data_IF_270447643758
#
_entry.id   IF_270447643758
#
_cell.length_a   1.000
_cell.length_b   1.000
_cell.length_c   1.000
_cell.angle_alpha   90.00
_cell.angle_beta   90.00
_cell.angle_gamma   90.00
#
_symmetry.space_group_name_H-M   'P 1'
#
loop_
_entity.id
_entity.type
_entity.pdbx_description
1 polymer ?
#
# COMPACT_ATOMS: atom_id res chain seq x y z
N UNK A 1 5.74 10.87 3.58
CA UNK A 1 5.89 9.53 2.71
C UNK A 1 5.73 9.83 1.17
N UNK A 2 7.14 9.22 0.74
CA UNK A 2 7.17 9.24 -0.96
C UNK A 2 5.94 8.16 -1.73
N UNK A 3 5.37 8.62 -3.37
CA UNK A 3 4.79 7.82 -3.86
C UNK A 3 4.78 7.80 -5.17
N UNK A 4 4.53 6.50 -5.43
CA UNK A 4 5.17 5.59 -6.36
C UNK A 4 3.71 5.20 -7.28
N UNK A 5 3.27 6.00 -8.87
CA UNK A 5 2.18 5.47 -9.50
C UNK A 5 3.15 4.05 -10.54
N UNK A 6 2.39 2.93 -10.67
CA UNK A 6 2.67 1.97 -11.65
C UNK A 6 1.44 1.89 -12.66
N UNK A 7 1.57 2.19 -13.86
CA UNK A 7 0.63 1.59 -14.67
C UNK A 7 1.21 0.03 -15.72
N UNK A 8 1.51 -0.98 -15.14
CA UNK A 8 2.20 -2.11 -16.10
C UNK A 8 1.12 -1.88 -17.38
N UNK A 9 2.20 -2.47 -18.29
CA UNK A 9 1.35 -2.90 -19.73
C UNK A 9 2.04 -4.88 -19.61
N UNK A 10 1.39 -5.57 -19.54
CA UNK A 10 -0.03 -5.61 -19.35
C UNK A 10 -0.22 -5.25 -18.09
N UNK A 11 -1.76 -4.99 -17.77
CA UNK A 11 -1.90 -5.14 -15.96
C UNK A 11 -2.15 -6.11 -15.43
N UNK A 12 -1.46 -5.93 -13.58
CA UNK A 12 -1.22 -7.09 -13.24
C UNK A 12 -3.23 -7.93 -13.20
N UNK A 13 -2.82 -9.68 -12.89
CA UNK A 13 -4.17 -10.28 -13.49
C UNK A 13 -5.09 -10.17 -12.19
N UNK A 14 -4.32 -9.97 -10.94
CA UNK A 14 -4.54 -9.88 -9.37
C UNK A 14 -4.38 -9.49 -8.26
N UNK A 15 -4.61 -8.89 -7.46
CA UNK A 15 -3.55 -8.46 -6.35
C UNK A 15 -2.47 -9.19 -6.08
N UNK A 16 -2.13 -10.71 -6.13
CA UNK A 16 -0.68 -11.16 -5.99
C UNK A 16 0.14 -10.64 -6.99
N UNK A 17 -0.36 -10.56 -8.62
CA UNK A 17 0.63 -9.91 -9.62
C UNK A 17 1.05 -8.24 -8.93
N UNK A 18 -0.46 -8.07 -8.75
CA UNK A 18 -0.30 -6.56 -8.09
C UNK A 18 1.03 -6.21 -6.50
N UNK A 19 1.06 -6.96 -5.51
CA UNK A 19 1.88 -6.74 -4.39
C UNK A 19 3.29 -7.42 -4.97
N UNK A 20 3.43 -8.43 -6.08
CA UNK A 20 4.50 -8.58 -6.47
C UNK A 20 5.52 -7.71 -7.33
N UNK A 21 4.72 -6.65 -7.74
CA UNK A 21 5.29 -5.06 -8.62
C UNK A 21 5.46 -4.30 -7.30
N UNK A 22 4.34 -4.23 -6.02
CA UNK A 22 4.65 -3.50 -5.61
C UNK A 22 5.97 -3.42 -4.59
N UNK A 23 6.13 -4.77 -4.23
CA UNK A 23 7.08 -5.59 -3.11
C UNK A 23 8.63 -5.26 -3.83
N UNK A 24 8.81 -5.22 -5.24
CA UNK A 24 10.16 -4.93 -6.15
C UNK A 24 10.20 -3.55 -5.87
N UNK A 25 9.17 -2.47 -5.93
CA UNK A 25 9.86 -1.66 -5.99
C UNK A 25 9.82 -0.82 -4.18
N UNK A 26 9.60 -1.58 -3.39
CA UNK A 26 10.12 -1.24 -2.19
C UNK A 26 11.31 -2.00 -1.97
N UNK A 27 11.51 -3.13 -2.10
CA UNK A 27 13.02 -3.60 -2.11
C UNK A 27 13.94 -2.83 -3.09
N UNK A 28 13.61 -2.02 -3.74
CA UNK A 28 14.56 -1.40 -4.84
C UNK A 28 15.09 -0.05 -3.89
N UNK A 29 14.11 0.55 -3.05
CA UNK A 29 14.08 1.72 -2.31
C UNK A 29 13.93 1.98 -0.94
N UNK A 30 13.89 0.56 -0.65
CA UNK A 30 14.18 0.52 1.01
C UNK A 30 15.06 -0.32 1.33
N UNK A 31 16.08 -0.38 2.44
CA UNK A 31 16.61 -1.09 3.22
C UNK A 31 16.24 -2.69 3.56
N UNK A 32 15.27 -2.43 4.63
CA UNK A 32 14.57 -3.74 5.46
C UNK A 32 12.62 -3.15 5.09
N UNK A 33 12.04 -3.58 3.87
CA UNK A 33 10.75 -2.97 3.19
C UNK A 33 9.86 -3.36 4.15
N UNK A 34 8.82 -3.44 5.02
CA UNK A 34 7.54 -3.84 5.53
C UNK A 34 6.95 -3.44 5.31
N UNK A 35 5.76 -4.59 4.60
CA UNK A 35 4.07 -3.73 4.37
C UNK A 35 3.48 -3.78 5.35
N UNK A 36 2.46 -2.69 5.75
CA UNK A 36 2.01 -2.38 6.54
C UNK A 36 0.48 -1.68 6.33
N UNK A 37 -0.04 -1.45 5.54
CA UNK A 37 -1.38 -1.17 5.10
C UNK A 37 -1.57 -1.52 3.64
N UNK A 38 -2.69 -1.99 2.91
CA UNK A 38 -3.13 -2.32 1.61
C UNK A 38 -4.89 -2.26 1.15
N UNK A 39 -5.00 -2.08 -0.01
CA UNK A 39 -6.30 -2.16 -0.32
C UNK A 39 -6.58 -2.73 -1.71
N UNK A 40 -7.36 -3.44 -2.03
CA UNK A 40 -7.74 -4.03 -3.13
C UNK A 40 -8.62 -3.95 -3.59
N UNK A 41 -9.27 -3.26 -4.68
CA UNK A 41 -10.17 -2.50 -4.72
C UNK A 41 -11.62 -3.57 -5.87
N UNK A 42 -10.54 -4.99 -6.35
CA UNK A 42 -11.38 -5.67 -7.01
C UNK A 42 -12.51 -6.64 -6.05
N UNK A 43 -11.89 -6.47 -4.91
CA UNK A 43 -12.61 -6.99 -3.84
C UNK A 43 -13.12 -6.35 -2.75
N UNK A 44 -12.99 -4.97 -3.02
CA UNK A 44 -13.09 -4.08 -1.90
C UNK A 44 -12.23 -4.46 -0.12
N UNK A 45 -11.83 -4.85 -0.53
CA UNK A 45 -10.59 -5.88 0.87
C UNK A 45 -9.53 -4.67 0.88
N UNK A 46 -8.98 -4.44 2.46
CA UNK A 46 -8.13 -3.81 3.04
C UNK A 46 -7.48 -4.74 3.86
N UNK A 47 -5.86 -3.88 4.46
CA UNK A 47 -5.51 -4.83 5.66
C UNK A 47 -4.81 -3.14 6.36
N UNK A 48 -5.03 -2.99 7.53
CA UNK A 48 -6.13 -3.77 8.37
C UNK A 48 -7.09 -3.78 7.94
N UNK A 49 -8.19 -4.80 8.78
CA UNK A 49 -9.34 -5.65 8.16
C UNK A 49 -9.89 -4.12 9.03
N UNK A 50 -11.44 -3.91 7.88
CA UNK A 50 -12.06 -2.71 8.65
C UNK A 50 -11.79 -1.63 8.88
N UNK A 51 -10.18 -1.08 8.70
CA UNK A 51 -9.63 0.25 9.45
C UNK A 51 -10.99 1.51 9.02
N UNK A 52 -11.53 1.11 7.23
CA UNK A 52 -11.87 2.47 7.13
C UNK A 52 -13.82 2.42 7.58
N UNK A 53 -13.84 1.07 8.00
CA UNK A 53 -15.56 1.29 8.64
C UNK A 53 -15.37 2.14 10.13
N UNK A 54 -14.41 1.66 11.06
CA UNK A 54 -13.98 2.82 12.29
C UNK A 54 -14.34 4.17 11.41
N UNK A 55 -13.52 4.57 10.58
CA UNK A 55 -13.74 6.18 9.76
C UNK A 55 -14.97 6.51 9.36
N UNK A 56 -16.01 5.88 9.19
CA UNK A 56 -16.84 6.47 8.38
C UNK A 56 -17.01 7.72 7.82
N UNK A 57 -16.96 8.16 9.37
CA UNK A 57 -17.27 10.24 9.25
C UNK A 57 -15.72 10.84 8.55
N UNK A 58 -14.66 10.18 8.50
CA UNK A 58 -13.47 10.50 7.86
C UNK A 58 -13.63 10.74 6.12
N UNK A 59 -12.91 11.85 5.50
CA UNK A 59 -12.33 11.72 4.10
C UNK A 59 -11.44 10.85 4.15
N UNK A 60 -11.07 10.61 4.87
CA UNK A 60 -9.21 9.33 5.01
C UNK A 60 -9.84 8.15 4.96
N UNK A 61 -9.89 7.25 4.16
CA UNK A 61 -9.83 5.65 4.26
C UNK A 61 -8.83 5.69 5.29
N UNK A 62 -9.37 4.25 5.97
CA UNK A 62 -8.45 4.10 7.14
C UNK A 62 -7.46 3.38 6.80
N UNK A 63 -7.13 2.47 5.81
CA UNK A 63 -5.95 1.83 5.93
C UNK A 63 -4.88 3.12 5.25
N UNK A 64 -5.33 3.77 4.99
CA UNK A 64 -4.36 5.14 4.68
C UNK A 64 -3.85 5.97 5.65
N UNK A 65 -5.09 6.26 6.43
CA UNK A 65 -4.59 6.64 7.98
C UNK A 65 -3.40 5.51 8.60
N UNK A 66 -4.04 4.41 8.98
CA UNK A 66 -3.26 3.42 9.38
C UNK A 66 -1.37 3.42 8.79
N UNK A 67 -0.93 3.57 7.67
CA UNK A 67 -0.13 3.31 6.97
C UNK A 67 0.30 4.85 7.07
N UNK A 68 -0.05 5.86 7.03
CA UNK A 68 0.58 7.32 7.67
C UNK A 68 1.17 7.29 9.08
N UNK A 69 0.41 7.22 10.12
CA UNK A 69 0.31 7.01 11.62
C UNK A 69 1.40 6.37 11.26
N UNK A 70 1.34 4.38 10.95
CA UNK A 70 2.54 3.53 12.09
C UNK A 70 3.68 3.69 10.75
N UNK A 71 4.13 4.82 10.75
CA UNK A 71 5.11 5.55 9.91
C UNK A 71 5.84 4.70 8.39
N UNK A 72 4.99 4.01 7.01
CA UNK A 72 5.15 4.36 6.03
C UNK A 72 5.76 5.55 5.48
N UNK A 73 6.85 4.75 5.06
CA UNK A 73 8.26 6.07 4.40
C UNK A 73 8.11 6.14 2.89
N UNK A 74 6.73 4.91 2.22
CA UNK A 74 6.81 4.13 0.85
C UNK A 74 5.40 3.98 0.86
N UNK A 75 4.60 4.76 -0.75
CA UNK A 75 3.51 4.31 -0.88
C UNK A 75 3.39 4.12 -2.12
N UNK A 76 2.96 2.34 -2.93
CA UNK A 76 2.45 2.25 -4.25
C UNK A 76 1.31 1.73 -4.70
N UNK A 77 0.87 3.03 -5.69
CA UNK A 77 -0.48 2.65 -6.29
C UNK A 77 -0.41 2.67 -7.64
N UNK A 78 -1.03 1.29 -7.97
CA UNK A 78 -1.23 0.47 -8.99
C UNK A 78 -2.73 0.75 -9.62
N UNK A 79 -2.10 0.83 -10.70
CA UNK A 79 -3.40 1.35 -12.03
C UNK A 79 -4.44 2.23 -11.49
N UNK A 80 -3.99 3.19 -10.83
CA UNK A 80 -5.12 4.97 -10.12
C UNK A 80 -5.84 4.07 -9.17
N UNK A 81 -4.75 3.25 -8.27
CA UNK A 81 -5.71 2.89 -6.95
C UNK A 81 -6.40 1.53 -6.89
N UNK A 82 -6.56 0.46 -8.16
CA UNK A 82 -6.91 -0.93 -8.27
C UNK A 82 -6.20 -1.23 -6.80
N UNK A 83 -4.81 -1.02 -7.21
CA UNK A 83 -4.26 -1.64 -5.77
C UNK A 83 -3.39 -0.71 -5.15
N UNK A 84 -3.35 -0.40 -3.97
CA UNK A 84 -2.28 0.13 -2.70
C UNK A 84 -1.51 -0.35 -1.83
N UNK A 85 -0.39 0.16 -2.01
CA UNK A 85 0.35 -0.52 -0.46
C UNK A 85 1.12 0.32 -0.12
N UNK A 86 1.41 0.22 1.43
CA UNK A 86 2.15 0.82 2.45
C UNK A 86 2.95 0.27 2.99
N UNK A 87 4.91 0.81 2.96
CA UNK A 87 5.52 0.61 3.16
C UNK A 87 6.20 1.16 3.82
N UNK A 88 6.88 0.45 5.30
CA UNK A 88 7.83 1.10 6.41
C UNK A 88 9.17 0.76 5.34
N UNK A 89 10.04 1.26 6.49
CA UNK A 89 11.82 0.83 6.08
C UNK A 89 12.16 0.49 7.31
N UNK A 90 12.19 -0.35 7.55
CA UNK A 90 12.39 -0.87 9.00
C UNK A 90 13.78 -1.02 9.56
N UNK A 91 14.72 -0.55 8.81
CA UNK A 91 15.83 -0.54 9.20
C UNK A 91 16.32 1.15 9.72
N UNK A 92 15.29 1.78 9.53
CA UNK A 92 15.30 3.30 10.16
C UNK A 92 14.60 3.34 12.01
N UNK A 93 14.95 1.90 12.54
CA UNK A 93 14.52 1.84 13.69
C UNK A 93 15.43 0.67 14.22
N UNK A 94 16.23 0.28 13.63
CA UNK A 94 17.17 -0.74 14.23
C UNK A 94 19.05 0.26 14.76
#
# INVERSE_FOLDING_TARGET
METVHLSPAPPPADFRAAQTLADREAEARLEMPMLLAWYDRDRDYESPRNASECHEASAIPGYVDYGFHHGATLRVIIEGGRFDFFYLDAAAHL
#
